data_IF_363893047562
#
_entry.id   IF_363893047562
#
_cell.length_a   1.000
_cell.length_b   1.000
_cell.length_c   1.000
_cell.angle_alpha   90.00
_cell.angle_beta   90.00
_cell.angle_gamma   90.00
#
_symmetry.space_group_name_H-M   'P 1'
#
loop_
_entity.id
_entity.type
_entity.pdbx_description
1 polymer ?
#
# COMPACT_ATOMS: atom_id res chain seq x y z
N UNK A 1 10.14 -3.32 -39.07
CA UNK A 1 11.12 -2.30 -40.05
C UNK A 1 9.53 -1.50 -40.48
N UNK A 2 9.32 -0.28 -39.39
CA UNK A 2 8.16 1.13 -39.78
C UNK A 2 9.07 2.11 -39.34
N UNK A 3 9.93 2.88 -39.83
CA UNK A 3 9.87 4.13 -39.84
C UNK A 3 8.81 5.20 -40.20
N UNK A 4 8.85 5.82 -38.35
CA UNK A 4 7.94 7.31 -38.85
C UNK A 4 8.56 8.02 -38.57
N UNK A 5 9.58 8.94 -39.15
CA UNK A 5 9.78 10.32 -39.01
C UNK A 5 8.82 11.48 -39.47
N UNK A 6 8.17 12.28 -39.00
CA UNK A 6 7.63 13.55 -39.34
C UNK A 6 7.84 14.33 -38.46
N UNK A 7 8.51 15.29 -39.10
CA UNK A 7 9.45 16.62 -38.27
C UNK A 7 8.43 17.68 -38.74
N UNK A 8 6.80 18.63 -37.70
CA UNK A 8 6.75 20.08 -38.57
C UNK A 8 7.60 21.36 -36.73
N UNK A 9 8.52 21.62 -38.06
CA UNK A 9 8.86 22.71 -37.55
C UNK A 9 7.89 24.29 -37.99
N UNK A 10 7.42 24.73 -36.58
CA UNK A 10 6.93 26.27 -36.86
C UNK A 10 6.85 27.32 -36.29
N UNK A 11 7.88 27.49 -36.67
CA UNK A 11 8.65 29.27 -36.32
C UNK A 11 7.64 30.58 -36.43
N UNK A 12 6.93 31.21 -35.04
CA UNK A 12 6.35 32.33 -35.17
C UNK A 12 7.80 33.22 -34.62
N UNK A 13 7.56 33.92 -34.86
CA UNK A 13 8.73 35.48 -34.42
C UNK A 13 7.19 36.44 -34.63
N UNK A 14 7.21 36.83 -33.44
CA UNK A 14 6.28 38.17 -33.33
C UNK A 14 7.09 38.94 -32.53
N UNK A 15 8.07 40.44 -33.03
CA UNK A 15 7.99 41.06 -31.91
C UNK A 15 7.08 41.96 -31.36
N UNK A 16 6.81 42.75 -30.22
CA UNK A 16 6.10 43.51 -29.39
C UNK A 16 6.37 43.69 -28.37
N UNK A 17 7.35 44.74 -28.04
CA UNK A 17 7.94 45.98 -26.84
C UNK A 17 6.66 46.26 -26.40
N UNK A 18 6.24 45.81 -25.07
CA UNK A 18 5.53 46.93 -24.22
C UNK A 18 6.49 46.42 -22.58
N UNK A 19 6.49 47.15 -21.96
CA UNK A 19 6.76 47.43 -20.86
C UNK A 19 5.63 47.92 -19.91
N UNK A 20 5.33 47.21 -19.34
CA UNK A 20 4.27 47.42 -18.45
C UNK A 20 5.13 47.06 -17.09
N UNK A 21 4.76 47.97 -15.91
CA UNK A 21 5.43 47.42 -14.63
C UNK A 21 4.10 46.73 -14.00
N UNK A 22 5.30 45.80 -13.92
CA UNK A 22 4.25 44.03 -12.84
C UNK A 22 4.31 44.59 -11.62
N UNK A 23 3.10 45.19 -11.00
CA UNK A 23 2.70 44.95 -9.27
C UNK A 23 3.05 44.03 -8.83
N UNK A 24 4.04 43.22 -8.29
CA UNK A 24 3.50 42.22 -7.65
C UNK A 24 2.64 42.21 -6.87
N UNK A 25 1.72 41.73 -7.42
CA UNK A 25 0.16 41.05 -6.60
C UNK A 25 1.20 39.87 -5.91
N UNK A 26 1.53 39.64 -4.40
CA UNK A 26 1.48 38.48 -4.07
C UNK A 26 0.51 37.51 -4.05
N UNK A 27 0.01 36.68 -4.75
CA UNK A 27 -1.12 35.83 -4.56
C UNK A 27 -0.92 35.20 -2.84
N UNK A 28 -1.91 35.02 -2.59
CA UNK A 28 -1.68 33.98 -1.25
C UNK A 28 -1.74 32.74 -1.74
N UNK A 29 -0.69 32.12 -0.72
CA UNK A 29 -0.02 30.55 -1.15
C UNK A 29 -0.66 29.95 -1.84
N UNK A 30 -0.64 29.32 -2.95
CA UNK A 30 -1.54 27.98 -3.28
C UNK A 30 -0.72 27.30 -1.75
N UNK A 31 -1.85 26.37 -1.77
CA UNK A 31 -1.68 25.53 -0.58
C UNK A 31 -0.58 24.41 -0.91
N UNK A 32 0.22 24.01 -0.67
CA UNK A 32 1.10 23.18 -0.85
C UNK A 32 0.38 22.06 -0.73
N UNK A 33 0.21 21.22 -1.82
CA UNK A 33 -0.45 19.43 -1.78
C UNK A 33 0.85 19.16 -1.01
N UNK A 34 0.34 19.13 -0.17
CA UNK A 34 1.46 17.56 0.89
C UNK A 34 0.75 16.84 0.29
N UNK A 35 2.03 15.55 0.14
CA UNK A 35 1.66 14.28 -0.17
C UNK A 35 1.37 14.16 0.86
N UNK A 36 0.36 13.15 1.00
CA UNK A 36 -0.60 12.25 1.67
C UNK A 36 0.51 11.53 2.94
N UNK A 37 0.48 12.66 4.33
CA UNK A 37 1.60 11.98 5.25
C UNK A 37 0.58 10.85 6.51
N UNK A 38 0.31 9.92 5.57
CA UNK A 38 -0.34 9.00 5.92
C UNK A 38 0.27 7.92 6.75
N UNK A 39 1.65 8.09 6.53
CA UNK A 39 2.95 7.12 7.08
C UNK A 39 3.09 7.77 8.76
N UNK A 40 2.70 8.42 9.11
CA UNK A 40 2.29 8.44 10.29
C UNK A 40 1.55 8.51 11.32
N UNK A 41 0.31 8.04 10.37
CA UNK A 41 -1.41 8.26 11.12
C UNK A 41 -0.98 6.57 12.11
N UNK A 42 -0.63 5.65 12.36
CA UNK A 42 -0.98 4.54 13.00
C UNK A 42 0.23 4.25 13.75
N UNK A 43 0.10 4.10 15.21
CA UNK A 43 0.32 3.87 16.78
C UNK A 43 1.41 2.78 16.15
N UNK A 44 2.48 2.53 17.38
CA UNK A 44 3.06 1.25 17.73
C UNK A 44 2.68 0.38 18.11
N UNK A 45 1.80 0.90 18.70
CA UNK A 45 0.68 -0.54 19.25
C UNK A 45 0.18 -1.32 17.70
N UNK A 46 -1.08 -0.65 17.21
CA UNK A 46 -1.67 -0.56 15.76
C UNK A 46 -0.61 -1.76 14.57
N UNK A 47 0.92 -1.13 14.85
CA UNK A 47 1.85 -1.73 14.21
C UNK A 47 2.32 -2.66 14.66
N UNK A 48 2.41 -3.14 16.35
CA UNK A 48 2.39 -3.92 16.62
C UNK A 48 1.66 -5.73 16.32
N UNK A 49 0.36 -4.87 16.83
CA UNK A 49 -0.57 -5.93 16.26
C UNK A 49 -1.31 -6.06 15.13
N UNK A 50 -0.81 -5.61 14.01
CA UNK A 50 -0.27 -5.79 12.54
C UNK A 50 0.34 -6.83 12.27
N UNK A 51 1.59 -6.66 12.66
CA UNK A 51 2.90 -7.79 12.50
C UNK A 51 2.58 -8.77 13.18
N UNK A 52 1.84 -9.36 14.24
CA UNK A 52 1.39 -10.52 14.72
C UNK A 52 0.35 -11.10 13.98
N UNK A 53 -0.39 -9.90 13.76
CA UNK A 53 -1.82 -10.61 12.25
C UNK A 53 -1.19 -10.96 11.13
N UNK A 54 -0.22 -10.47 10.77
CA UNK A 54 0.38 -10.95 9.59
C UNK A 54 1.45 -12.15 9.77
N UNK A 55 2.32 -12.41 10.75
CA UNK A 55 3.15 -13.39 11.03
C UNK A 55 1.91 -14.99 11.48
N UNK A 56 0.76 -14.04 11.82
CA UNK A 56 -0.19 -15.32 12.04
C UNK A 56 -0.77 -15.82 10.81
N UNK A 57 -1.36 -14.79 9.84
CA UNK A 57 -1.94 -15.00 8.30
C UNK A 57 -1.27 -15.62 7.72
N UNK A 58 0.22 -15.50 7.80
CA UNK A 58 1.45 -15.80 6.92
C UNK A 58 0.96 -17.47 7.28
N UNK A 59 1.14 -17.85 8.28
CA UNK A 59 1.23 -19.36 9.54
C UNK A 59 0.27 -19.80 8.72
N UNK A 60 -0.73 -19.51 8.36
CA UNK A 60 -2.22 -20.13 8.32
C UNK A 60 -1.97 -20.18 6.63
N UNK A 61 -1.74 -19.34 6.18
CA UNK A 61 -1.18 -19.74 4.39
C UNK A 61 -0.76 -20.78 4.44
N UNK A 62 0.48 -20.74 4.91
CA UNK A 62 1.74 -22.18 4.12
C UNK A 62 1.08 -23.52 5.21
N UNK A 63 0.39 -23.23 6.15
CA UNK A 63 -0.03 -24.64 6.62
C UNK A 63 -1.36 -25.33 5.24
N UNK A 64 -2.10 -24.10 5.30
CA UNK A 64 -2.95 -24.71 4.32
C UNK A 64 -2.62 -24.86 2.47
N UNK A 65 -1.33 -24.24 1.90
CA UNK A 65 -1.09 -24.66 0.64
C UNK A 65 -0.90 -25.52 0.65
N UNK A 66 -0.53 -26.75 0.95
CA UNK A 66 -0.40 -28.31 0.82
C UNK A 66 -1.80 -28.83 0.76
N UNK A 67 -2.65 -28.02 1.68
CA UNK A 67 -3.66 -28.98 1.53
C UNK A 67 -5.03 -29.01 0.24
N UNK A 68 -4.55 -27.44 -0.50
CA UNK A 68 -5.29 -26.73 -1.48
C UNK A 68 -4.37 -27.99 -2.82
N UNK A 69 -2.97 -27.84 -2.73
CA UNK A 69 -2.80 -28.77 -3.42
C UNK A 69 -2.97 -29.94 -3.54
N UNK A 70 -3.55 -31.04 -2.40
CA UNK A 70 -3.94 -32.20 -2.34
C UNK A 70 -4.85 -32.37 -3.01
N UNK A 71 -6.47 -31.05 -2.96
CA UNK A 71 -7.37 -31.25 -3.36
C UNK A 71 -7.90 -31.59 -4.64
N UNK A 72 -8.48 -32.56 -5.15
CA UNK A 72 -8.85 -33.62 -6.34
C UNK A 72 -10.26 -32.98 -7.31
N UNK A 73 -11.06 -31.82 -5.91
CA UNK A 73 -12.23 -31.74 -6.52
C UNK A 73 -13.08 -30.20 -6.02
N UNK A 74 -12.99 -29.80 -6.81
CA UNK A 74 -13.52 -28.14 -6.87
C UNK A 74 -14.48 -27.98 -5.24
N UNK A 75 -15.14 -28.43 -4.51
CA UNK A 75 -15.73 -28.29 -3.36
C UNK A 75 -14.56 -28.50 -2.55
N UNK A 76 -13.64 -29.61 -2.60
CA UNK A 76 -12.65 -30.01 -1.59
C UNK A 76 -12.05 -28.46 -1.71
N UNK A 77 -11.43 -27.64 -2.83
CA UNK A 77 -10.86 -26.69 -2.80
C UNK A 77 -11.42 -25.64 -1.61
N UNK A 78 -12.81 -24.91 -2.45
CA UNK A 78 -13.81 -24.70 -0.94
C UNK A 78 -14.07 -24.30 -0.30
N UNK A 79 -13.54 -25.66 0.71
CA UNK A 79 -13.50 -26.11 2.09
C UNK A 79 -12.22 -25.69 2.43
N UNK A 80 -11.26 -25.81 1.63
CA UNK A 80 -10.10 -26.36 2.77
C UNK A 80 -10.26 -24.19 2.35
N UNK A 81 -10.11 -23.62 1.64
CA UNK A 81 -10.22 -21.79 1.25
C UNK A 81 -10.98 -21.21 2.22
N UNK A 82 -12.20 -21.64 2.50
CA UNK A 82 -13.24 -21.16 3.65
C UNK A 82 -12.39 -21.43 5.14
N UNK A 83 -11.93 -23.00 5.35
CA UNK A 83 -11.31 -23.37 6.24
C UNK A 83 -10.18 -22.07 7.10
N UNK A 84 -9.06 -21.90 5.84
CA UNK A 84 -8.22 -21.21 5.58
C UNK A 84 -8.65 -19.63 5.76
N UNK A 85 -9.74 -19.17 5.35
CA UNK A 85 -10.10 -17.65 5.67
C UNK A 85 -10.93 -17.61 7.18
N UNK A 86 -11.30 -18.20 7.19
CA UNK A 86 -11.85 -18.59 8.79
C UNK A 86 -10.96 -18.17 9.69
N UNK A 87 -9.75 -19.23 9.67
CA UNK A 87 -8.72 -18.86 10.55
C UNK A 87 -7.92 -18.06 10.60
N UNK A 88 -7.47 -17.29 9.30
CA UNK A 88 -6.94 -15.59 9.13
C UNK A 88 -7.60 -14.97 9.88
N UNK A 89 -9.39 -14.77 9.75
CA UNK A 89 -9.92 -13.93 10.21
C UNK A 89 -9.82 -14.00 11.74
N UNK A 90 -9.77 -15.29 12.60
CA UNK A 90 -9.74 -15.09 13.70
C UNK A 90 -8.49 -15.16 14.38
N UNK A 91 -7.73 -15.03 13.39
CA UNK A 91 -6.00 -14.95 13.67
C UNK A 91 -5.76 -13.15 13.61
N UNK A 92 -6.43 -12.51 13.16
CA UNK A 92 -6.33 -10.59 12.80
C UNK A 92 -7.41 -10.43 13.94
N UNK A 93 -8.04 -10.78 14.31
CA UNK A 93 -9.18 -10.61 15.42
C UNK A 93 -8.70 -11.07 16.56
N UNK A 94 -7.98 -12.30 16.86
CA UNK A 94 -7.23 -12.57 18.02
C UNK A 94 -6.36 -11.18 18.30
N UNK A 95 -5.75 -10.51 17.53
CA UNK A 95 -4.13 -9.36 17.96
C UNK A 95 -5.43 -8.33 17.73
N UNK A 96 -6.45 -7.99 18.21
CA UNK A 96 -7.29 -7.11 18.52
C UNK A 96 -7.62 -5.98 17.80
N UNK A 97 -7.33 -6.49 16.20
CA UNK A 97 -7.38 -6.27 14.81
C UNK A 97 -9.31 -6.38 14.30
N UNK A 98 -9.58 -5.10 12.84
CA UNK A 98 -10.98 -5.92 12.34
C UNK A 98 -9.90 -6.30 10.86
N UNK A 99 -10.66 -7.28 10.01
CA UNK A 99 -9.78 -7.61 8.51
C UNK A 99 -9.91 -6.30 8.02
N UNK A 100 -10.81 -5.24 8.03
CA UNK A 100 -10.73 -3.68 7.33
C UNK A 100 -9.35 -3.31 7.78
N UNK A 101 -9.29 -2.89 8.76
CA UNK A 101 -8.09 -2.26 9.54
C UNK A 101 -6.85 -3.14 9.10
N UNK A 102 -6.54 -4.45 9.09
CA UNK A 102 -5.58 -5.39 8.32
C UNK A 102 -5.05 -4.71 6.88
N UNK A 103 -6.61 -5.28 5.91
CA UNK A 103 -6.70 -4.81 4.77
C UNK A 103 -5.85 -3.52 4.34
N UNK A 104 -6.46 -2.33 5.31
CA UNK A 104 -6.09 -0.63 5.20
C UNK A 104 -4.65 -0.66 5.41
N UNK A 105 -4.07 -1.00 6.39
CA UNK A 105 -2.81 -0.93 6.41
C UNK A 105 -1.93 -1.80 5.56
N UNK A 106 -2.27 -2.99 5.06
CA UNK A 106 -1.46 -3.55 4.40
C UNK A 106 -1.32 -3.24 3.00
N UNK A 107 -2.74 -2.22 2.73
CA UNK A 107 -2.40 -1.43 1.25
C UNK A 107 -1.02 -0.29 1.86
N UNK A 108 -1.35 0.16 3.04
CA UNK A 108 -0.27 1.55 3.54
C UNK A 108 0.89 0.63 3.34
N UNK A 109 1.35 -0.40 3.95
CA UNK A 109 2.44 -0.94 3.85
C UNK A 109 3.17 -0.91 2.58
N UNK A 110 2.29 -1.12 1.35
CA UNK A 110 2.96 -1.55 0.28
C UNK A 110 3.29 -0.17 -0.28
N UNK A 111 2.87 0.65 -0.26
CA UNK A 111 2.83 2.05 -0.85
C UNK A 111 4.11 2.76 0.29
N UNK A 112 3.98 2.62 1.37
CA UNK A 112 4.99 3.51 2.06
C UNK A 112 5.88 2.74 2.42
N UNK A 113 7.12 2.91 1.80
CA UNK A 113 8.23 1.89 2.41
C UNK A 113 8.93 2.32 3.65
N UNK A 114 8.63 3.56 4.75
CA UNK A 114 8.85 3.67 5.45
C UNK A 114 7.80 3.44 6.87
N UNK A 115 7.04 2.71 6.38
CA UNK A 115 6.00 2.50 7.18
C UNK A 115 6.07 0.72 7.51
N UNK A 116 6.53 0.10 5.72
CA UNK A 116 7.00 -1.04 5.94
C UNK A 116 8.13 -1.58 6.79
N UNK A 117 9.39 -0.66 6.63
CA UNK A 117 10.22 -0.35 7.68
C UNK A 117 9.97 -0.65 9.14
N UNK A 118 9.14 0.28 9.85
CA UNK A 118 8.44 0.00 11.15
C UNK A 118 7.88 -1.42 11.19
N UNK A 119 7.21 -1.64 10.37
CA UNK A 119 6.23 -2.97 10.73
C UNK A 119 7.30 -4.04 10.31
N UNK A 120 8.43 -4.30 9.56
CA UNK A 120 9.76 -4.88 9.76
C UNK A 120 10.11 -5.65 11.15
N UNK A 121 10.90 -3.84 11.87
CA UNK A 121 10.93 -3.98 13.14
C UNK A 121 9.93 -4.55 13.80
N UNK A 122 9.02 -4.69 14.47
CA UNK A 122 8.06 -5.25 14.47
C UNK A 122 7.60 -6.62 14.59
N UNK A 123 7.97 -7.28 13.02
CA UNK A 123 7.88 -8.85 13.01
C UNK A 123 8.83 -9.31 13.17
N UNK A 124 10.47 -8.49 13.58
CA UNK A 124 11.55 -8.76 13.95
C UNK A 124 11.40 -9.23 15.07
N UNK A 125 10.65 -8.47 16.14
CA UNK A 125 10.86 -8.20 17.58
C UNK A 125 10.01 -9.61 18.35
N UNK A 126 8.82 -10.33 17.07
CA UNK A 126 7.75 -10.79 17.54
C UNK A 126 8.59 -12.29 17.10
N UNK A 127 9.25 -12.59 16.09
CA UNK A 127 9.83 -13.44 15.92
C UNK A 127 11.22 -14.15 16.53
N UNK A 128 11.52 -13.18 17.80
CA UNK A 128 12.77 -13.44 18.74
C UNK A 128 12.20 -13.64 19.68
N UNK A 129 10.92 -13.76 20.11
CA UNK A 129 10.30 -14.23 21.60
C UNK A 129 9.90 -15.36 21.78
#
# INVERSE_FOLDING_TARGET
MIRWTLLTTIAFAVLGASWVPVVSAQAPGSPAVQPPQQASSYSDSELKSFALAALNVQRIRNLYLPKLDAAKTPEQEQEVRKAATDEMVQAIEGEGMTVRQYREISTQVQQSPELAKRVQEHVRDAATK
#
